data_IF_320837926634
#
_entry.id   IF_320837926634
#
_cell.length_a   1.000
_cell.length_b   1.000
_cell.length_c   1.000
_cell.angle_alpha   90.00
_cell.angle_beta   90.00
_cell.angle_gamma   90.00
#
_symmetry.space_group_name_H-M   'P 1'
#
loop_
_entity.id
_entity.type
_entity.pdbx_description
1 polymer ?
#
# COMPACT_ATOMS: atom_id res chain seq x y z
N UNK A 1 8.79 2.91 16.21
CA UNK A 1 8.08 3.64 16.04
C UNK A 1 6.38 3.15 15.91
N UNK A 2 5.70 3.33 16.58
CA UNK A 2 3.97 3.40 16.07
C UNK A 2 3.55 4.12 16.26
N UNK A 3 2.47 4.75 15.23
CA UNK A 3 2.01 5.98 15.16
C UNK A 3 0.08 5.27 15.66
N UNK A 4 -0.74 5.85 16.62
CA UNK A 4 -2.06 5.24 16.74
C UNK A 4 -3.24 6.10 15.63
N UNK A 5 -3.59 5.48 14.90
CA UNK A 5 -4.61 6.37 14.06
C UNK A 5 -5.77 5.83 14.61
N UNK A 6 -6.58 6.36 14.91
CA UNK A 6 -8.05 6.23 14.76
C UNK A 6 -9.19 6.87 13.85
N UNK A 7 -9.56 5.63 13.11
CA UNK A 7 -10.61 5.51 11.82
C UNK A 7 -12.32 5.04 12.04
N UNK A 8 -12.64 6.01 11.55
CA UNK A 8 -14.06 5.69 11.64
C UNK A 8 -14.89 6.21 10.05
N UNK A 9 -15.58 5.33 9.11
CA UNK A 9 -15.87 5.51 7.90
C UNK A 9 -14.65 6.25 6.93
N UNK A 10 -15.04 7.84 6.67
CA UNK A 10 -14.06 8.55 6.09
C UNK A 10 -13.38 9.44 7.07
N UNK A 11 -13.59 9.52 8.27
CA UNK A 11 -12.92 10.12 9.05
C UNK A 11 -11.68 9.27 9.42
N UNK A 12 -10.17 9.78 9.39
CA UNK A 12 -9.15 9.21 10.16
C UNK A 12 -8.57 10.57 10.56
N UNK A 13 -7.36 10.03 11.48
CA UNK A 13 -6.63 10.82 12.28
C UNK A 13 -5.38 10.22 12.96
N UNK A 14 -3.99 10.19 12.37
CA UNK A 14 -3.10 10.13 13.51
C UNK A 14 -3.16 10.76 14.89
N UNK A 15 -3.22 10.21 15.98
CA UNK A 15 -3.07 10.29 17.13
C UNK A 15 -2.14 10.62 17.91
N UNK A 16 -1.05 10.10 18.08
CA UNK A 16 0.07 9.89 19.11
C UNK A 16 1.03 8.94 18.69
N UNK A 17 2.08 8.97 18.56
CA UNK A 17 3.29 8.38 18.54
C UNK A 17 3.92 7.83 19.82
N UNK A 18 4.13 5.92 19.73
CA UNK A 18 4.69 5.53 21.10
C UNK A 18 6.09 4.73 20.44
N UNK A 19 7.05 4.49 21.76
CA UNK A 19 8.50 3.49 20.61
C UNK A 19 8.03 2.69 20.59
N UNK A 20 6.98 1.79 20.50
CA UNK A 20 7.12 0.36 20.53
C UNK A 20 5.36 0.19 20.96
N UNK A 21 4.96 -0.93 20.30
CA UNK A 21 3.26 -1.31 20.00
C UNK A 21 2.72 -1.36 21.77
N UNK A 22 3.25 -1.96 22.02
CA UNK A 22 3.10 -2.46 23.97
C UNK A 22 2.91 -1.00 24.52
N UNK A 23 3.39 0.02 24.32
CA UNK A 23 3.17 1.25 24.99
C UNK A 23 2.08 1.69 24.15
N UNK A 24 1.82 1.36 23.18
CA UNK A 24 0.58 1.95 22.37
C UNK A 24 -0.99 1.24 23.10
N UNK A 25 -0.49 -0.24 23.36
CA UNK A 25 -1.93 -1.26 24.10
C UNK A 25 -2.15 -0.64 25.21
N UNK A 26 -1.06 0.07 26.05
CA UNK A 26 -1.03 0.64 27.54
C UNK A 26 -2.30 1.68 27.52
N UNK A 27 -1.99 2.52 26.77
CA UNK A 27 -2.46 3.38 26.04
C UNK A 27 -4.06 3.62 26.07
N UNK A 28 -4.10 2.72 25.06
CA UNK A 28 -5.51 2.51 24.74
C UNK A 28 -6.55 1.80 25.35
N UNK A 29 -6.15 0.34 26.18
CA UNK A 29 -6.50 -0.01 27.40
C UNK A 29 -7.40 0.64 28.28
N UNK A 30 -6.72 2.33 28.04
CA UNK A 30 -7.76 3.34 29.02
C UNK A 30 -8.81 4.00 28.73
N UNK A 31 -8.63 3.35 27.80
CA UNK A 31 -10.04 4.01 26.17
C UNK A 31 -11.55 3.26 26.72
N UNK A 32 -12.07 3.93 27.33
CA UNK A 32 -13.76 3.11 27.27
C UNK A 32 -14.34 2.72 26.21
N UNK A 33 -14.11 1.14 26.59
CA UNK A 33 -15.11 0.04 25.18
C UNK A 33 -13.85 -0.32 24.71
N UNK A 34 -12.94 -0.31 24.80
CA UNK A 34 -11.62 -0.74 24.08
C UNK A 34 -11.83 -2.30 23.96
N UNK A 35 -11.64 -2.95 22.84
CA UNK A 35 -11.75 -4.34 22.34
C UNK A 35 -10.67 -5.03 21.81
N UNK A 36 -9.92 -5.96 21.86
CA UNK A 36 -9.17 -6.50 20.87
C UNK A 36 -9.44 -7.62 20.74
N UNK A 37 -10.06 -8.25 19.05
CA UNK A 37 -10.53 -9.94 19.59
C UNK A 37 -9.98 -10.10 17.90
N UNK A 38 -10.34 -10.86 17.62
CA UNK A 38 -10.13 -12.07 16.95
C UNK A 38 -10.90 -12.71 15.37
N UNK A 39 -10.87 -11.58 14.45
CA UNK A 39 -11.88 -12.19 13.24
C UNK A 39 -11.01 -12.54 11.77
N UNK A 40 -11.86 -13.76 11.28
CA UNK A 40 -11.10 -14.09 10.64
C UNK A 40 -9.76 -14.13 10.59
N UNK A 41 -8.99 -14.66 11.80
CA UNK A 41 -7.75 -14.97 11.32
C UNK A 41 -6.48 -13.65 11.86
N UNK A 42 -7.30 -12.31 11.79
CA UNK A 42 -7.02 -10.74 12.40
C UNK A 42 -7.48 -10.25 13.41
N UNK A 43 -6.17 -10.12 14.26
CA UNK A 43 -6.79 -9.08 15.42
C UNK A 43 -6.73 -8.03 14.97
N UNK A 44 -8.09 -7.65 15.55
CA UNK A 44 -8.65 -6.14 14.56
C UNK A 44 -9.07 -5.24 16.50
N UNK A 45 -8.78 -4.30 16.83
CA UNK A 45 -8.52 -3.30 17.69
C UNK A 45 -9.47 -2.42 17.08
N UNK A 46 -10.38 -1.95 18.49
CA UNK A 46 -11.16 -0.69 18.24
C UNK A 46 -12.01 -0.29 19.56
N UNK A 47 -12.60 0.68 19.53
CA UNK A 47 -13.99 1.22 20.86
C UNK A 47 -15.18 1.97 20.33
N UNK A 48 -15.72 1.55 21.31
CA UNK A 48 -17.18 2.15 20.40
C UNK A 48 -17.47 3.86 21.34
N UNK A 49 -17.79 4.66 20.40
CA UNK A 49 -17.56 6.01 21.22
C UNK A 49 -18.35 6.49 22.06
N UNK A 50 -19.52 5.60 22.33
CA UNK A 50 -21.45 5.57 23.21
C UNK A 50 -20.28 5.24 24.68
N UNK A 51 -19.20 4.42 25.05
CA UNK A 51 -18.75 4.60 26.11
C UNK A 51 -17.97 5.40 26.37
N UNK A 52 -17.24 6.60 25.63
CA UNK A 52 -16.55 7.95 26.27
C UNK A 52 -17.62 9.09 26.69
N UNK A 53 -17.10 10.12 27.44
CA UNK A 53 -17.60 10.71 28.16
C UNK A 53 -17.74 11.67 27.15
N UNK A 54 -18.33 12.83 26.94
CA UNK A 54 -18.48 14.01 26.56
C UNK A 54 -17.13 14.68 26.56
N UNK A 55 -16.22 14.84 27.35
CA UNK A 55 -14.39 14.65 27.49
C UNK A 55 -14.29 14.35 28.58
N UNK A 56 -13.04 13.94 28.01
CA UNK A 56 -12.21 13.02 28.90
C UNK A 56 -10.33 13.52 28.44
N UNK A 57 -9.80 12.82 29.33
CA UNK A 57 -8.61 13.25 29.24
C UNK A 57 -7.66 11.50 29.56
N UNK A 58 -6.29 11.04 28.52
CA UNK A 58 -5.82 10.26 29.50
C UNK A 58 -4.75 10.43 29.44
N UNK A 59 -4.06 10.34 30.86
CA UNK A 59 -2.64 10.75 31.28
C UNK A 59 -2.20 9.61 31.11
N UNK A 60 -0.62 9.97 29.79
CA UNK A 60 0.52 8.89 29.62
C UNK A 60 1.32 9.75 29.51
N UNK A 61 2.59 8.91 30.90
CA UNK A 61 3.63 9.84 31.05
C UNK A 61 4.01 11.08 30.89
N UNK A 62 2.76 11.42 31.72
CA UNK A 62 2.46 12.55 32.09
C UNK A 62 1.87 13.69 30.97
N UNK A 63 2.03 13.41 30.22
CA UNK A 63 1.19 14.04 28.97
C UNK A 63 -0.49 14.07 28.77
N UNK A 64 -1.01 14.52 28.56
CA UNK A 64 -2.57 14.93 28.25
C UNK A 64 -3.05 14.91 27.43
N UNK A 65 -3.60 13.42 26.66
CA UNK A 65 -4.86 13.44 25.73
C UNK A 65 -6.23 13.02 25.33
N UNK A 66 -6.57 14.50 25.44
CA UNK A 66 -8.16 15.08 25.10
C UNK A 66 -9.03 13.65 23.94
N UNK A 67 -9.85 13.70 24.50
CA UNK A 67 -10.61 12.66 23.55
C UNK A 67 -12.35 12.76 24.21
N UNK A 68 -13.26 12.94 23.31
CA UNK A 68 -14.36 13.29 23.43
C UNK A 68 -15.23 12.79 22.02
N UNK A 69 -16.56 12.24 23.17
CA UNK A 69 -17.52 11.18 21.87
C UNK A 69 -17.89 11.81 21.26
N UNK A 70 -17.99 13.10 21.18
CA UNK A 70 -18.71 14.08 19.95
C UNK A 70 -17.78 13.88 18.59
N UNK A 71 -16.25 13.64 18.75
CA UNK A 71 -15.28 12.96 17.50
C UNK A 71 -15.27 12.15 16.74
N UNK A 72 -16.57 11.61 17.36
CA UNK A 72 -17.05 10.02 16.43
C UNK A 72 -18.61 9.89 16.54
N UNK A 73 -19.52 8.81 15.46
CA UNK A 73 -20.39 8.42 15.38
C UNK A 73 -20.30 7.55 16.32
N UNK A 74 -21.63 7.49 17.03
CA UNK A 74 -21.94 6.90 18.05
C UNK A 74 -22.71 5.34 17.72
N UNK A 75 -23.01 4.97 16.42
CA UNK A 75 -23.95 3.85 15.56
C UNK A 75 -22.44 3.01 15.20
N UNK A 76 -21.19 2.87 15.29
CA UNK A 76 -20.54 2.15 14.68
C UNK A 76 -18.88 2.28 15.46
N UNK A 77 -18.54 1.51 15.55
CA UNK A 77 -17.29 1.27 16.46
C UNK A 77 -15.94 2.48 15.63
N UNK A 78 -15.08 2.70 16.67
CA UNK A 78 -13.94 3.40 15.66
C UNK A 78 -12.82 2.26 16.08
N UNK A 79 -12.18 2.38 14.84
CA UNK A 79 -11.17 1.57 14.65
C UNK A 79 -9.73 1.92 15.18
N UNK A 80 -8.53 1.11 15.67
CA UNK A 80 -7.43 1.51 15.81
C UNK A 80 -6.54 0.92 15.21
N UNK A 81 -5.63 1.54 14.47
CA UNK A 81 -4.82 0.94 13.36
C UNK A 81 -3.86 1.71 14.10
N UNK A 82 -2.60 0.50 14.42
CA UNK A 82 -1.05 0.98 14.13
C UNK A 82 -0.14 1.28 13.13
N UNK A 83 0.13 1.90 12.66
CA UNK A 83 1.03 2.44 11.69
C UNK A 83 2.64 2.32 12.18
N UNK A 84 3.25 1.52 11.54
CA UNK A 84 4.81 1.61 11.36
C UNK A 84 5.19 3.06 11.10
N UNK A 85 6.28 3.29 11.67
CA UNK A 85 6.95 4.49 11.22
C UNK A 85 8.48 4.58 11.65
N UNK A 86 9.66 4.86 10.55
CA UNK A 86 10.51 4.81 10.60
C UNK A 86 11.54 5.95 11.11
N UNK A 87 11.99 6.20 12.21
CA UNK A 87 12.83 7.01 12.98
C UNK A 87 14.08 7.21 12.04
N UNK A 88 14.07 8.53 11.51
CA UNK A 88 15.64 9.03 10.15
C UNK A 88 16.05 9.53 11.14
N UNK A 89 16.50 10.26 12.61
CA UNK A 89 16.89 10.40 13.37
C UNK A 89 17.85 9.90 14.15
N UNK A 90 17.87 8.62 14.20
CA UNK A 90 18.82 7.31 14.33
C UNK A 90 19.26 7.01 13.04
N UNK A 91 20.61 6.89 13.03
CA UNK A 91 21.07 6.12 12.33
C UNK A 91 20.90 4.90 12.42
N UNK A 92 20.74 3.99 10.92
CA UNK A 92 20.69 2.79 10.60
C UNK A 92 21.45 1.77 9.59
N UNK A 93 21.88 3.24 8.86
CA UNK A 93 22.92 2.43 7.17
C UNK A 93 21.96 1.58 7.16
N UNK A 94 20.37 1.33 6.43
CA UNK A 94 19.57 0.35 6.07
C UNK A 94 18.73 1.06 5.37
N UNK A 95 17.81 0.09 4.33
CA UNK A 95 16.42 0.46 3.65
C UNK A 95 15.61 0.53 4.76
N UNK A 96 14.72 1.70 5.13
CA UNK A 96 13.08 1.52 5.79
C UNK A 96 12.78 0.54 5.55
N UNK A 97 11.65 0.17 6.83
CA UNK A 97 10.69 -0.71 6.13
C UNK A 97 9.61 -0.25 5.99
N UNK A 98 8.66 -0.68 5.37
CA UNK A 98 7.24 -0.66 4.86
C UNK A 98 7.66 -0.61 2.92
N UNK A 99 6.32 0.14 2.45
CA UNK A 99 6.85 0.03 1.16
C UNK A 99 6.33 1.12 0.41
N UNK A 100 6.91 0.85 -0.83
CA UNK A 100 6.64 2.27 -1.79
C UNK A 100 5.87 1.60 -3.10
N UNK A 101 4.62 2.61 -3.39
CA UNK A 101 3.81 2.64 -4.61
C UNK A 101 4.82 2.77 -5.88
N UNK A 102 5.15 1.63 -6.75
CA UNK A 102 5.54 1.99 -7.93
C UNK A 102 4.19 1.86 -8.97
N UNK A 103 3.99 2.65 -9.51
CA UNK A 103 2.75 3.06 -10.05
C UNK A 103 1.18 2.12 -9.69
N UNK A 104 0.50 1.09 -9.96
CA UNK A 104 -0.58 0.48 -9.42
C UNK A 104 -0.29 -0.34 -8.21
N UNK A 105 1.13 -0.43 -7.98
CA UNK A 105 1.65 -1.87 -7.23
C UNK A 105 2.05 -1.23 -6.04
N UNK A 106 2.21 -1.77 -4.67
CA UNK A 106 2.88 -1.33 -3.37
C UNK A 106 4.11 -2.78 -3.58
N UNK A 107 5.12 -2.20 -3.51
CA UNK A 107 6.71 -3.32 -3.15
C UNK A 107 7.24 -2.76 -1.97
N UNK A 108 7.97 -3.57 -1.84
CA UNK A 108 8.53 -3.90 0.01
C UNK A 108 9.94 -2.78 -0.24
N UNK A 109 10.13 -2.13 0.49
CA UNK A 109 11.22 -0.68 0.16
C UNK A 109 12.34 -1.72 0.30
N UNK A 110 12.37 -2.57 0.40
CA UNK A 110 13.77 -3.36 0.31
C UNK A 110 14.07 -4.65 -0.75
N UNK A 111 12.95 -4.00 -1.48
CA UNK A 111 12.89 -4.91 -2.87
C UNK A 111 12.59 -3.91 -4.20
N UNK A 112 11.96 -2.72 -4.05
CA UNK A 112 11.73 -1.57 -5.18
C UNK A 112 12.68 -1.22 -6.00
N UNK A 113 14.38 -1.25 -5.49
CA UNK A 113 15.30 -1.18 -6.99
C UNK A 113 15.40 -2.27 -7.97
N UNK A 114 15.15 -3.63 -6.79
CA UNK A 114 15.31 -5.03 -7.72
C UNK A 114 14.10 -4.63 -8.42
N UNK A 115 12.83 -4.64 -8.20
CA UNK A 115 11.61 -4.88 -8.96
C UNK A 115 11.67 -3.14 -10.00
N UNK A 116 11.93 -2.53 -9.71
CA UNK A 116 12.23 -1.72 -11.11
C UNK A 116 13.22 -1.84 -12.24
N UNK A 117 14.29 -2.22 -11.70
CA UNK A 117 15.23 -2.37 -13.01
C UNK A 117 15.05 -3.91 -13.08
N UNK A 118 13.97 -4.60 -12.83
CA UNK A 118 13.73 -5.89 -13.40
C UNK A 118 12.60 -5.50 -14.41
N UNK A 119 11.59 -4.42 -13.82
CA UNK A 119 10.42 -3.98 -14.57
C UNK A 119 11.05 -3.48 -16.44
N UNK A 120 11.92 -2.70 -15.87
CA UNK A 120 12.24 -1.63 -16.87
C UNK A 120 13.29 -2.11 -17.78
N UNK A 121 13.85 -3.71 -17.45
CA UNK A 121 14.96 -4.51 -17.85
C UNK A 121 13.64 -5.43 -18.97
N UNK A 122 13.05 -6.46 -18.38
CA UNK A 122 11.64 -6.58 -18.79
C UNK A 122 11.54 -6.07 -20.15
N UNK A 123 10.69 -4.62 -19.85
CA UNK A 123 9.88 -3.94 -21.01
C UNK A 123 11.04 -3.46 -21.59
N UNK A 124 12.20 -3.06 -21.67
CA UNK A 124 13.16 -3.34 -23.06
C UNK A 124 13.11 -4.83 -23.57
N UNK A 125 13.70 -5.83 -22.76
CA UNK A 125 13.99 -7.12 -23.66
C UNK A 125 12.52 -7.18 -24.46
N UNK A 126 10.55 -6.94 -23.73
CA UNK A 126 10.01 -7.45 -24.80
C UNK A 126 10.18 -6.00 -25.73
N UNK A 127 9.78 -5.26 -25.83
CA UNK A 127 9.75 -4.29 -26.99
C UNK A 127 10.84 -4.32 -27.93
N UNK A 128 11.93 -4.47 -27.74
CA UNK A 128 13.17 -5.28 -28.87
C UNK A 128 12.77 -6.13 -29.27
N UNK A 129 12.29 -7.40 -28.62
CA UNK A 129 11.87 -8.56 -29.24
C UNK A 129 10.27 -8.33 -30.22
N UNK A 130 9.12 -7.25 -29.75
CA UNK A 130 8.22 -6.63 -30.77
C UNK A 130 8.82 -6.04 -31.86
N UNK A 131 9.61 -4.88 -31.68
CA UNK A 131 10.36 -4.62 -33.03
C UNK A 131 10.90 -5.48 -33.76
N UNK A 132 11.76 -6.19 -33.31
CA UNK A 132 12.22 -7.40 -33.91
C UNK A 132 11.41 -8.34 -35.24
N UNK A 133 9.66 -8.16 -34.72
CA UNK A 133 8.76 -8.42 -35.38
C UNK A 133 8.32 -7.44 -36.02
N UNK A 134 8.45 -6.02 -36.61
CA UNK A 134 7.91 -5.27 -37.03
C UNK A 134 7.14 -4.60 -36.64
N UNK A 135 6.40 -4.85 -35.23
CA UNK A 135 5.78 -3.69 -34.26
C UNK A 135 6.60 -2.39 -34.11
N UNK A 136 5.25 -1.52 -33.83
CA UNK A 136 5.69 -0.03 -32.79
C UNK A 136 5.37 -0.43 -31.40
N UNK A 137 5.92 -0.17 -30.70
CA UNK A 137 5.85 -0.39 -29.30
C UNK A 137 5.51 0.89 -28.22
N UNK A 138 4.79 0.84 -27.38
CA UNK A 138 4.86 2.33 -26.43
C UNK A 138 4.42 1.79 -25.34
N UNK A 139 4.19 2.67 -24.27
CA UNK A 139 3.79 2.40 -22.82
C UNK A 139 2.71 3.08 -22.25
N UNK A 140 1.03 2.88 -22.14
CA UNK A 140 0.57 3.46 -21.86
C UNK A 140 -0.55 3.34 -20.48
N UNK A 141 -1.45 4.23 -20.11
CA UNK A 141 -2.14 3.46 -19.05
C UNK A 141 -1.17 4.05 -17.39
N UNK A 142 -0.50 4.53 -17.76
CA UNK A 142 0.28 5.33 -16.40
C UNK A 142 -0.67 5.63 -15.80
N UNK A 143 -0.58 5.55 -14.27
CA UNK A 143 -1.57 6.36 -12.84
C UNK A 143 -3.40 5.79 -12.84
N UNK A 144 -3.06 4.58 -13.88
CA UNK A 144 -4.58 3.30 -13.71
C UNK A 144 -4.76 3.31 -12.43
N UNK A 145 -5.92 2.36 -12.49
CA UNK A 145 -6.34 1.32 -11.36
C UNK A 145 -5.33 0.40 -11.62
N UNK A 146 -5.44 -0.27 -12.72
CA UNK A 146 -5.07 -1.77 -13.30
C UNK A 146 -3.29 -1.33 -13.57
N UNK A 147 -2.77 -0.08 -13.46
CA UNK A 147 -1.39 0.14 -13.89
C UNK A 147 -1.09 -0.10 -15.25
N UNK A 148 0.12 0.67 -15.43
CA UNK A 148 0.94 0.93 -16.87
C UNK A 148 1.19 -0.38 -17.52
N UNK A 149 0.51 -0.24 -19.03
CA UNK A 149 0.69 -1.36 -19.66
C UNK A 149 1.59 -1.64 -21.02
N UNK A 150 2.04 -2.25 -21.84
CA UNK A 150 2.64 -2.39 -23.17
C UNK A 150 1.48 -2.30 -24.22
N UNK A 151 2.02 -1.32 -25.06
CA UNK A 151 1.06 -1.27 -25.93
C UNK A 151 1.67 -2.11 -27.39
N UNK A 152 1.14 -2.42 -28.53
CA UNK A 152 1.61 -2.57 -29.73
C UNK A 152 0.83 -2.11 -30.47
N UNK A 153 1.50 -1.91 -31.86
CA UNK A 153 0.85 -2.11 -33.39
C UNK A 153 1.46 -2.60 -34.67
N UNK A 154 0.91 -3.07 -35.70
CA UNK A 154 1.80 -3.55 -36.79
C UNK A 154 2.09 -1.50 -36.97
N UNK A 155 3.78 -1.43 -38.12
CA UNK A 155 4.12 0.15 -38.28
C UNK A 155 3.18 0.71 -39.11
N UNK A 156 2.32 0.16 -39.85
CA UNK A 156 1.59 0.57 -41.14
C UNK A 156 -0.13 0.63 -41.00
N UNK A 157 -0.36 0.14 -39.58
CA UNK A 157 -1.76 0.28 -38.93
C UNK A 157 -1.50 1.35 -37.58
N UNK A 158 -2.66 1.94 -37.71
CA UNK A 158 -3.63 3.25 -36.60
C UNK A 158 -3.48 2.29 -35.36
N UNK A 159 -4.03 1.74 -35.20
CA UNK A 159 -4.90 0.62 -33.77
C UNK A 159 -4.17 0.61 -32.94
N UNK A 160 -3.36 0.57 -32.01
CA UNK A 160 -2.60 -0.12 -31.23
C UNK A 160 -3.80 -0.94 -30.16
N UNK A 161 -2.65 -2.14 -29.60
CA UNK A 161 -3.63 -3.28 -28.93
C UNK A 161 -2.75 -3.42 -27.66
N UNK A 162 -3.82 -3.65 -26.73
CA UNK A 162 -3.00 -4.10 -25.53
C UNK A 162 -1.93 -5.20 -25.46
N UNK A 163 -0.54 -5.44 -24.80
CA UNK A 163 -0.49 -6.58 -25.06
C UNK A 163 -0.56 -6.87 -23.06
N UNK A 164 0.04 -6.67 -22.50
CA UNK A 164 -0.16 -7.13 -21.14
C UNK A 164 0.18 -5.57 -19.81
N UNK A 165 -0.07 -5.47 -18.58
CA UNK A 165 0.25 -4.54 -17.47
C UNK A 165 2.05 -5.06 -17.31
N UNK A 166 2.28 -3.88 -16.93
CA UNK A 166 3.82 -4.00 -16.23
C UNK A 166 3.82 -4.58 -14.48
N UNK A 167 3.07 -5.06 -14.78
CA UNK A 167 2.61 -6.00 -13.20
C UNK A 167 3.50 -6.71 -12.87
N UNK A 168 3.31 -7.33 -11.41
CA UNK A 168 4.32 -8.34 -10.98
C UNK A 168 4.62 -9.44 -11.45
N UNK A 169 3.53 -10.20 -12.48
CA UNK A 169 3.65 -11.35 -13.14
C UNK A 169 4.73 -11.07 -14.30
N UNK A 170 4.16 -9.81 -14.91
CA UNK A 170 5.58 -9.78 -16.04
C UNK A 170 6.81 -9.13 -15.68
N UNK A 171 7.01 -8.40 -14.15
CA UNK A 171 8.47 -8.43 -14.04
C UNK A 171 9.47 -9.75 -13.11
N UNK A 172 7.97 -10.62 -12.62
CA UNK A 172 8.82 -11.95 -12.48
C UNK A 172 9.08 -13.13 -13.31
N UNK A 173 8.94 -12.40 -14.68
CA UNK A 173 8.92 -13.43 -15.95
C UNK A 173 10.63 -13.74 -15.99
N UNK A 174 11.06 -15.25 -15.92
CA UNK A 174 12.13 -15.09 -16.30
C UNK A 174 12.43 -15.05 -18.17
N UNK A 175 11.30 -16.08 -19.18
CA UNK A 175 11.20 -15.90 -20.75
C UNK A 175 10.55 -14.53 -21.17
N UNK A 176 10.74 -13.53 -20.90
CA UNK A 176 10.12 -12.69 -21.32
C UNK A 176 9.39 -12.30 -22.78
N UNK A 177 10.16 -13.07 -23.57
CA UNK A 177 10.19 -13.42 -25.13
C UNK A 177 8.80 -14.73 -25.22
N UNK A 178 9.37 -15.86 -24.47
CA UNK A 178 8.10 -16.54 -24.11
C UNK A 178 6.75 -15.69 -24.13
N UNK A 179 6.53 -15.45 -22.49
CA UNK A 179 5.74 -14.78 -22.27
C UNK A 179 4.86 -13.44 -23.46
N UNK A 180 5.88 -12.55 -23.42
CA UNK A 180 4.90 -12.04 -25.20
C UNK A 180 4.49 -12.77 -25.98
N UNK A 181 5.10 -13.81 -26.66
CA UNK A 181 4.35 -14.72 -27.55
C UNK A 181 3.17 -15.48 -27.15
N UNK A 182 2.93 -15.67 -25.72
CA UNK A 182 1.54 -16.51 -25.11
C UNK A 182 0.74 -15.21 -25.18
N UNK A 183 1.06 -14.05 -24.31
CA UNK A 183 0.48 -12.87 -24.65
C UNK A 183 -0.22 -12.22 -25.81
N UNK A 184 0.40 -12.13 -27.12
CA UNK A 184 0.16 -12.12 -28.64
C UNK A 184 -1.16 -13.35 -29.06
N UNK A 185 -0.79 -14.40 -28.16
CA UNK A 185 -1.73 -15.98 -28.95
C UNK A 185 -2.82 -15.67 -27.74
N UNK A 186 -3.03 -15.18 -27.48
CA UNK A 186 -3.93 -14.97 -26.22
C UNK A 186 -4.95 -14.15 -26.70
N UNK A 187 -5.08 -13.17 -27.39
CA UNK A 187 -5.59 -12.49 -28.07
C UNK A 187 -6.51 -12.17 -29.10
N UNK A 188 -5.61 -13.85 -29.94
CA UNK A 188 -6.01 -14.06 -30.94
C UNK A 188 -7.80 -14.75 -31.39
#
# INVERSE_FOLDING_TARGET
>A
MVILELYQNNYSKDLVLFETLEEGREFVTQIPGYTLENEDGFEVEYFNSKNLSDYMEIVFNGNIVPLSRFSFNSEENVDIIWKEVSNLSFKNDKVIEGATKVDAYVVNNDEVKAYVEAREANFRKAKAFLESKGYAVDRSFFGSEDGEAIVYRKRDTEDWHFLCHLDPLFVEAEDVEGYVKEEMNAIQ
#
